data_IF_504288033298
#
_entry.id   IF_504288033298
#
_cell.length_a   1.000
_cell.length_b   1.000
_cell.length_c   1.000
_cell.angle_alpha   90.00
_cell.angle_beta   90.00
_cell.angle_gamma   90.00
#
_symmetry.space_group_name_H-M   'P 1'
#
loop_
_entity.id
_entity.type
_entity.pdbx_description
1 polymer ?
#
# COMPACT_ATOMS: atom_id res chain seq x y z
N UNK A 1 27.74 3.83 -5.62
CA UNK A 1 26.33 2.93 -4.51
C UNK A 1 25.92 2.31 -5.30
N UNK A 2 24.89 1.53 -4.96
CA UNK A 2 24.39 0.60 -5.99
C UNK A 2 22.93 1.60 -5.50
N UNK A 3 21.85 2.05 -6.89
CA UNK A 3 20.85 2.46 -6.75
C UNK A 3 19.91 1.35 -7.32
N UNK A 4 19.63 0.97 -6.09
CA UNK A 4 18.60 -0.20 -6.37
C UNK A 4 17.47 0.29 -7.08
N UNK A 5 17.13 -0.36 -8.14
CA UNK A 5 15.75 -0.11 -8.99
C UNK A 5 14.57 0.00 -8.12
N UNK A 6 14.21 0.68 -7.34
CA UNK A 6 12.96 0.76 -6.30
C UNK A 6 11.91 0.28 -7.30
N UNK A 7 11.74 0.43 -8.85
CA UNK A 7 10.76 -0.05 -9.54
C UNK A 7 10.63 -1.13 -9.78
N UNK A 8 11.57 -1.98 -9.51
CA UNK A 8 11.81 -3.11 -9.99
C UNK A 8 11.77 -4.58 -9.30
N UNK A 9 11.99 -4.09 -8.32
CA UNK A 9 11.43 -4.17 -6.64
C UNK A 9 10.05 -4.86 -6.24
N UNK A 10 9.33 -6.05 -5.99
CA UNK A 10 8.41 -6.37 -5.45
C UNK A 10 7.68 -5.32 -4.76
N UNK A 11 6.85 -4.79 -4.42
CA UNK A 11 6.15 -4.05 -2.85
C UNK A 11 6.63 -4.63 -1.72
N UNK A 12 6.43 -6.27 -1.68
CA UNK A 12 7.07 -6.74 -0.24
C UNK A 12 8.32 -6.24 -0.10
N UNK A 13 9.28 -6.57 -0.97
CA UNK A 13 11.01 -6.29 -0.92
C UNK A 13 11.08 -4.82 -0.63
N UNK A 14 10.29 -3.88 -1.45
CA UNK A 14 10.82 -2.10 -1.22
C UNK A 14 10.34 -2.28 0.06
N UNK A 15 9.17 -2.63 0.91
CA UNK A 15 8.36 -2.61 1.97
C UNK A 15 9.80 -3.02 3.24
N UNK A 16 10.24 -3.93 3.02
CA UNK A 16 11.13 -4.48 4.26
C UNK A 16 12.61 -4.01 4.08
N UNK A 17 13.07 -3.43 2.44
CA UNK A 17 14.15 -2.68 2.24
C UNK A 17 13.57 -1.25 3.03
N UNK A 18 12.68 -0.87 3.02
CA UNK A 18 12.60 0.97 3.61
C UNK A 18 12.83 0.30 5.23
N UNK A 19 11.76 -0.88 5.89
CA UNK A 19 11.98 -1.08 7.17
C UNK A 19 13.61 -1.61 7.59
N UNK A 20 14.37 -1.53 7.09
CA UNK A 20 16.07 -1.96 7.03
C UNK A 20 16.56 -0.77 7.18
N UNK A 21 16.13 -0.18 5.80
CA UNK A 21 16.59 1.66 5.57
C UNK A 21 15.78 2.65 5.63
N UNK A 22 15.60 2.71 7.31
CA UNK A 22 14.71 3.94 7.56
C UNK A 22 15.45 5.30 7.02
N UNK A 23 16.54 5.49 6.94
CA UNK A 23 17.20 7.03 6.45
C UNK A 23 17.25 6.81 4.72
N UNK A 24 16.92 6.26 4.03
CA UNK A 24 16.62 6.23 2.61
C UNK A 24 15.57 6.40 2.30
N UNK A 25 15.48 7.77 2.18
CA UNK A 25 14.31 8.95 1.91
C UNK A 25 14.18 8.56 0.64
N UNK A 26 14.78 7.98 -0.22
CA UNK A 26 14.40 7.68 -1.59
C UNK A 26 13.50 6.35 -1.90
N UNK A 27 13.88 5.57 -1.11
CA UNK A 27 13.36 4.06 -0.67
C UNK A 27 11.42 4.22 -0.40
N UNK A 28 11.68 5.23 0.74
CA UNK A 28 10.41 5.49 1.47
C UNK A 28 9.55 6.26 0.10
N UNK A 29 9.71 6.95 -0.75
CA UNK A 29 9.78 7.75 -1.75
C UNK A 29 8.88 6.82 -2.51
N UNK A 30 9.85 6.16 -2.84
CA UNK A 30 9.36 5.22 -3.96
C UNK A 30 8.19 4.27 -3.18
N UNK A 31 8.11 3.91 -2.08
CA UNK A 31 7.15 3.00 -1.84
C UNK A 31 5.73 3.81 -1.10
N UNK A 32 5.79 5.24 -1.00
CA UNK A 32 4.70 6.10 -0.89
C UNK A 32 4.11 6.38 -2.41
N UNK A 33 4.59 6.41 -3.30
CA UNK A 33 4.67 6.53 -4.99
C UNK A 33 3.96 5.15 -5.12
N UNK A 34 4.38 4.05 -4.44
CA UNK A 34 3.50 2.90 -5.28
C UNK A 34 1.92 2.76 -4.27
N UNK A 35 1.85 3.10 -3.17
CA UNK A 35 0.79 2.55 -2.17
C UNK A 35 -0.07 3.88 -2.75
N UNK A 36 0.26 5.57 -3.29
CA UNK A 36 -0.69 6.11 -3.75
C UNK A 36 -1.44 5.69 -5.02
N UNK A 37 -0.63 4.58 -5.79
CA UNK A 37 -0.62 4.05 -6.93
C UNK A 37 -1.83 3.48 -6.73
N UNK A 38 -1.90 2.37 -5.82
CA UNK A 38 -2.63 1.27 -5.52
C UNK A 38 -4.37 1.52 -5.91
N UNK A 39 -5.29 1.34 -6.55
CA UNK A 39 -6.50 1.39 -6.17
C UNK A 39 -7.06 1.07 -4.61
N UNK A 40 -6.61 1.88 -3.50
CA UNK A 40 -7.08 2.05 -2.25
C UNK A 40 -8.45 2.47 -2.15
N UNK A 41 -9.70 2.18 -1.40
CA UNK A 41 -10.92 2.84 -1.38
C UNK A 41 -10.85 4.01 -0.81
N UNK A 42 -10.79 5.55 -1.01
CA UNK A 42 -10.64 6.30 -0.74
C UNK A 42 -12.23 6.41 0.42
N UNK A 43 -11.86 6.30 1.65
CA UNK A 43 -13.13 6.49 2.43
C UNK A 43 -13.19 8.56 3.16
N UNK A 44 -14.58 9.03 2.85
CA UNK A 44 -15.06 9.87 2.87
C UNK A 44 -14.99 9.71 4.55
N UNK A 45 -15.45 10.98 5.28
CA UNK A 45 -16.08 11.39 6.94
C UNK A 45 -17.31 10.21 6.78
N UNK A 46 -18.28 10.45 5.78
CA UNK A 46 -19.58 9.82 5.82
C UNK A 46 -19.67 8.60 6.01
N UNK A 47 -18.10 7.52 5.16
CA UNK A 47 -17.71 6.36 5.08
C UNK A 47 -17.41 5.88 6.64
N UNK A 48 -17.13 6.80 7.50
CA UNK A 48 -16.33 6.45 8.37
C UNK A 48 -17.48 5.77 9.80
N UNK A 49 -18.43 6.92 9.84
CA UNK A 49 -19.87 6.25 10.35
C UNK A 49 -20.27 4.55 9.66
N UNK A 50 -19.71 4.08 8.43
CA UNK A 50 -20.27 3.12 8.24
C UNK A 50 -18.68 2.00 7.59
N UNK A 51 -17.67 2.20 8.34
CA UNK A 51 -17.05 1.38 8.29
C UNK A 51 -17.21 0.05 8.48
N UNK A 52 -17.59 -0.56 9.10
CA UNK A 52 -18.22 -1.81 9.61
C UNK A 52 -18.79 -2.48 8.64
N UNK A 53 -19.95 -2.06 7.67
CA UNK A 53 -20.51 -2.04 6.53
C UNK A 53 -19.39 -2.58 5.21
N UNK A 54 -18.36 -1.67 5.26
CA UNK A 54 -17.53 -1.43 4.11
C UNK A 54 -16.06 -2.26 4.20
N UNK A 55 -15.77 -2.72 5.66
CA UNK A 55 -15.27 -3.72 6.05
C UNK A 55 -15.78 -5.20 5.42
N UNK A 56 -16.61 -5.26 5.35
CA UNK A 56 -17.61 -6.43 5.64
C UNK A 56 -17.90 -6.47 3.72
N UNK A 57 -18.23 -5.23 3.32
CA UNK A 57 -18.03 -5.65 1.48
C UNK A 57 -16.72 -6.09 1.29
N UNK A 58 -15.66 -4.98 1.83
CA UNK A 58 -14.45 -5.48 1.17
C UNK A 58 -13.80 -7.28 1.48
N UNK A 59 -14.34 -7.77 2.60
CA UNK A 59 -14.23 -8.95 3.03
C UNK A 59 -14.85 -10.36 1.52
N UNK A 60 -16.11 -10.00 1.65
CA UNK A 60 -17.12 -10.40 0.96
C UNK A 60 -16.47 -10.56 -0.61
N UNK A 61 -16.06 -9.65 -1.49
CA UNK A 61 -15.35 -9.02 -2.80
C UNK A 61 -13.82 -9.89 -2.82
N UNK A 62 -13.34 -10.08 -1.91
CA UNK A 62 -12.15 -10.67 -1.51
C UNK A 62 -12.59 -12.30 -2.09
N UNK A 63 -13.36 -13.15 -1.34
CA UNK A 63 -14.01 -14.64 -1.32
C UNK A 63 -14.42 -14.65 -2.31
N UNK A 64 -15.00 -13.72 -3.02
CA UNK A 64 -15.53 -13.77 -4.22
C UNK A 64 -14.76 -13.78 -5.57
N UNK A 65 -13.73 -13.28 -5.33
CA UNK A 65 -12.46 -13.00 -6.08
C UNK A 65 -11.73 -14.70 -6.44
N UNK A 66 -11.79 -15.36 -5.46
CA UNK A 66 -11.02 -16.80 -5.37
C UNK A 66 -12.04 -18.18 -5.53
#
# INVERSE_FOLDING_TARGET
>A
MSKSNFQTMSQTELRAYVLSHRDDQEAFYALSDRLRNLPGRKLSEEDLDRLPEIIQEIQQAKKEST
#
